data_IF_071776006437
#
_entry.id   IF_071776006437
#
_cell.length_a   1.000
_cell.length_b   1.000
_cell.length_c   1.000
_cell.angle_alpha   90.00
_cell.angle_beta   90.00
_cell.angle_gamma   90.00
#
_symmetry.space_group_name_H-M   'P 1'
#
loop_
_entity.id
_entity.type
_entity.pdbx_description
1 polymer ?
#
# COMPACT_ATOMS: atom_id res chain seq x y z
N UNK A 1 -7.59 -0.25 3.60
CA UNK A 1 -8.52 -0.32 4.24
C UNK A 1 -8.05 0.97 5.58
N UNK A 2 -9.03 1.94 5.43
CA UNK A 2 -8.78 2.88 6.57
C UNK A 2 -8.78 2.37 7.83
N UNK A 3 -7.97 2.61 9.44
CA UNK A 3 -8.07 1.93 10.39
C UNK A 3 -9.03 2.46 11.26
N UNK A 4 -9.41 4.07 10.42
CA UNK A 4 -10.82 4.09 11.71
C UNK A 4 -11.92 3.76 11.19
N UNK A 5 -12.25 3.13 9.62
CA UNK A 5 -13.59 2.43 9.83
C UNK A 5 -13.62 1.26 10.35
N UNK A 6 -12.24 0.88 10.57
CA UNK A 6 -12.51 -0.35 11.35
C UNK A 6 -12.95 -0.54 13.07
N UNK A 7 -12.36 0.13 13.78
CA UNK A 7 -12.49 1.43 14.99
C UNK A 7 -14.08 1.58 14.64
N UNK A 8 -14.44 2.17 14.23
CA UNK A 8 -15.70 2.69 14.46
C UNK A 8 -17.01 1.34 13.90
N UNK A 9 -16.37 0.50 13.23
CA UNK A 9 -17.83 -0.68 13.03
C UNK A 9 -17.70 -1.15 14.19
N UNK A 10 -16.18 -1.20 14.86
CA UNK A 10 -16.32 -2.09 16.20
C UNK A 10 -17.10 -1.23 17.38
N UNK A 11 -16.67 -0.02 17.06
CA UNK A 11 -17.33 0.70 18.20
C UNK A 11 -18.86 0.72 18.60
N UNK A 12 -19.45 0.77 17.32
CA UNK A 12 -20.70 0.87 17.10
C UNK A 12 -21.31 -0.55 17.51
N UNK A 13 -21.04 -1.91 17.41
CA UNK A 13 -22.14 -3.16 17.62
C UNK A 13 -21.55 -3.41 19.25
N UNK A 14 -19.74 -2.52 19.68
CA UNK A 14 -19.70 -2.82 21.01
C UNK A 14 -20.37 -2.86 22.42
N UNK A 15 -20.75 -3.75 23.47
CA UNK A 15 -20.88 -2.86 24.59
C UNK A 15 -20.31 -2.27 25.40
N UNK A 16 -20.95 -1.80 26.17
CA UNK A 16 -20.52 -0.32 27.29
C UNK A 16 -18.80 -0.84 27.69
N UNK A 17 -19.06 -1.52 28.18
CA UNK A 17 -17.38 -2.31 28.87
C UNK A 17 -15.87 -2.12 27.42
N UNK A 18 -16.43 -3.08 26.47
CA UNK A 18 -15.52 -2.69 25.22
C UNK A 18 -15.51 -1.40 24.64
N UNK A 19 -16.49 -0.74 24.54
CA UNK A 19 -16.30 0.75 24.58
C UNK A 19 -15.62 2.00 24.68
N UNK A 20 -15.45 1.49 26.38
CA UNK A 20 -14.72 1.96 27.30
C UNK A 20 -12.96 1.51 26.89
N UNK A 21 -12.81 0.21 26.37
CA UNK A 21 -11.77 0.03 26.46
C UNK A 21 -10.76 0.64 24.87
N UNK A 22 -12.23 0.52 23.48
CA UNK A 22 -11.83 0.59 22.72
C UNK A 22 -11.65 2.52 22.74
N UNK A 23 -12.09 3.34 23.56
CA UNK A 23 -11.86 4.72 23.67
C UNK A 23 -10.87 5.02 24.47
N UNK A 24 -10.07 3.94 24.88
CA UNK A 24 -8.75 4.31 25.76
C UNK A 24 -7.63 3.85 24.31
N UNK A 25 -8.08 3.06 23.78
CA UNK A 25 -7.07 2.44 22.34
C UNK A 25 -6.75 3.93 21.27
N UNK A 26 -8.21 4.29 21.06
CA UNK A 26 -8.59 5.68 20.32
C UNK A 26 -8.00 6.89 20.57
N UNK A 27 -7.49 7.14 22.31
CA UNK A 27 -7.04 8.28 22.90
C UNK A 27 -5.73 7.82 22.78
N UNK A 28 -5.23 6.55 22.90
CA UNK A 28 -3.53 6.67 22.86
C UNK A 28 -3.29 7.00 21.19
N UNK A 29 -3.83 6.27 20.58
CA UNK A 29 -3.32 6.31 18.96
C UNK A 29 -2.97 7.88 18.77
N UNK A 30 -4.38 8.64 18.86
CA UNK A 30 -4.15 9.93 18.70
C UNK A 30 -3.07 10.14 19.66
N UNK A 31 -2.53 10.28 21.05
CA UNK A 31 -1.20 10.53 21.44
C UNK A 31 0.05 10.21 20.45
N UNK A 32 0.10 9.08 20.00
CA UNK A 32 1.04 8.74 19.05
C UNK A 32 1.36 9.33 18.05
N UNK A 33 0.18 9.29 16.97
CA UNK A 33 0.24 10.38 15.77
C UNK A 33 0.51 12.11 16.81
N UNK A 34 0.32 12.52 17.39
CA UNK A 34 0.67 13.72 18.08
C UNK A 34 2.36 13.88 17.94
N UNK A 35 2.69 12.55 18.54
CA UNK A 35 4.47 12.70 18.76
C UNK A 35 4.99 12.74 17.24
N UNK A 36 4.25 12.28 16.10
CA UNK A 36 4.84 12.07 15.23
C UNK A 36 4.76 10.90 14.41
N UNK A 37 4.15 9.94 15.02
CA UNK A 37 3.92 8.59 14.00
C UNK A 37 2.78 8.88 13.14
N UNK A 38 3.09 8.15 11.83
CA UNK A 38 1.54 7.90 11.01
C UNK A 38 0.92 6.95 12.01
N UNK A 39 -0.21 6.82 11.23
CA UNK A 39 -1.73 6.74 11.94
C UNK A 39 -1.53 4.54 12.15
N UNK A 40 -0.29 4.47 10.86
CA UNK A 40 -0.16 2.54 11.19
C UNK A 40 1.08 2.76 12.24
N UNK A 41 1.99 3.30 12.08
CA UNK A 41 2.73 3.31 13.27
C UNK A 41 2.24 3.64 14.66
N UNK A 42 1.32 4.35 14.64
CA UNK A 42 0.64 4.34 16.07
C UNK A 42 -0.41 3.33 16.39
N UNK A 43 -1.04 2.56 15.03
CA UNK A 43 -1.57 1.77 15.35
C UNK A 43 -0.74 0.29 15.75
N UNK A 44 0.14 -0.03 15.11
CA UNK A 44 0.63 -1.23 15.45
C UNK A 44 1.11 -1.48 17.05
N UNK A 45 1.71 0.37 17.66
CA UNK A 45 2.51 0.27 18.67
C UNK A 45 1.23 0.07 19.78
N UNK A 46 0.15 0.70 19.39
CA UNK A 46 -1.15 -0.06 20.58
C UNK A 46 -1.43 -1.00 20.67
N UNK A 47 -1.51 -1.70 19.40
CA UNK A 47 -1.62 -3.21 19.75
C UNK A 47 -0.45 -3.97 20.18
N UNK A 48 0.89 -3.62 19.69
CA UNK A 48 2.06 -4.15 20.84
C UNK A 48 1.96 -4.03 22.62
N UNK A 49 1.24 -2.55 22.91
CA UNK A 49 0.96 -2.33 24.19
C UNK A 49 -0.20 -3.17 24.92
N UNK A 50 -1.13 -3.30 24.27
CA UNK A 50 -1.89 -4.38 24.16
C UNK A 50 -1.70 -5.64 24.53
N UNK A 51 -1.15 -6.55 24.16
CA UNK A 51 -0.45 -7.71 23.83
C UNK A 51 0.14 -7.98 24.94
N UNK A 52 1.27 -6.83 25.23
CA UNK A 52 2.20 -6.74 26.17
C UNK A 52 1.34 -6.88 28.00
N UNK A 53 0.28 -5.78 27.61
CA UNK A 53 -0.91 -5.34 29.21
C UNK A 53 -1.37 -7.43 29.31
N UNK A 54 -1.68 -8.00 28.32
CA UNK A 54 -2.33 -9.11 28.73
C UNK A 54 -1.38 -10.60 28.85
N UNK A 55 0.15 -10.09 28.62
CA UNK A 55 0.91 -10.98 29.57
C UNK A 55 1.78 -11.12 31.10
N UNK A 56 1.36 -9.67 31.12
CA UNK A 56 1.80 -9.68 32.66
C UNK A 56 1.02 -10.10 33.97
N UNK A 57 1.81 -11.30 34.61
CA UNK A 57 1.32 -12.17 35.71
C UNK A 57 0.68 -11.28 36.50
N UNK A 58 -0.47 -11.30 36.79
CA UNK A 58 -1.38 -10.42 38.35
C UNK A 58 0.12 -10.22 39.60
N UNK A 59 0.07 -9.12 39.97
CA UNK A 59 1.06 -8.20 40.81
C UNK A 59 0.01 -8.62 42.27
N UNK A 60 0.88 -9.51 43.06
CA UNK A 60 -0.20 -8.78 44.64
C UNK A 60 0.01 -7.59 44.74
N UNK A 61 -1.62 -7.59 45.22
CA UNK A 61 -2.04 -6.15 45.99
C UNK A 61 -0.71 -5.55 46.90
N UNK A 62 -0.12 -4.34 46.27
CA UNK A 62 0.72 -3.62 47.37
C UNK A 62 0.32 -2.41 47.42
N UNK A 63 -0.18 -1.93 48.77
CA UNK A 63 -0.61 -0.23 49.39
C UNK A 63 1.11 0.41 48.90
N UNK A 64 0.77 1.73 48.30
CA UNK A 64 1.56 2.27 48.83
C UNK A 64 1.39 3.79 48.82
N UNK A 65 1.94 4.94 49.90
CA UNK A 65 1.64 6.26 50.17
C UNK A 65 2.42 7.06 49.52
N UNK A 66 1.59 8.43 49.85
CA UNK A 66 2.17 9.52 49.99
C UNK A 66 3.28 9.96 49.54
N UNK A 67 3.91 11.59 48.38
CA UNK A 67 4.93 12.44 48.77
C UNK A 67 4.89 13.09 46.89
N UNK A 68 4.03 13.81 46.64
CA UNK A 68 4.37 15.00 46.93
C UNK A 68 5.58 15.55 46.35
N UNK A 69 5.92 16.27 45.29
CA UNK A 69 6.93 17.74 44.72
C UNK A 69 6.17 17.47 43.07
N UNK A 70 5.93 19.22 42.36
CA UNK A 70 5.91 20.25 42.91
C UNK A 70 5.72 21.00 41.79
N UNK A 71 5.28 21.87 42.03
CA UNK A 71 4.30 22.90 40.95
C UNK A 71 5.76 23.60 40.66
N UNK A 72 5.73 24.08 39.45
CA UNK A 72 6.24 25.03 38.52
C UNK A 72 6.33 24.92 36.48
N UNK A 73 5.93 25.90 36.30
CA UNK A 73 5.73 27.09 36.35
C UNK A 73 5.52 27.87 34.72
N UNK A 74 4.22 27.77 34.11
CA UNK A 74 4.30 28.10 32.58
C UNK A 74 5.08 29.70 32.35
N UNK A 75 5.77 29.49 31.15
CA UNK A 75 6.10 30.76 30.74
C UNK A 75 6.26 30.56 28.93
N UNK A 76 5.19 30.62 28.54
CA UNK A 76 5.40 30.79 26.77
C UNK A 76 6.10 31.93 26.89
N UNK A 77 7.11 31.52 25.99
CA UNK A 77 7.85 32.57 24.84
C UNK A 77 7.42 32.31 23.55
N UNK A 78 6.86 33.33 22.65
CA UNK A 78 6.83 33.37 21.57
C UNK A 78 8.02 34.19 20.96
N UNK A 79 8.53 33.28 20.20
CA UNK A 79 9.84 34.01 19.17
C UNK A 79 9.71 33.54 17.65
N UNK A 80 9.34 34.46 17.11
CA UNK A 80 8.99 34.59 15.91
C UNK A 80 10.41 34.54 15.12
N UNK A 81 10.66 33.41 14.53
CA UNK A 81 12.37 33.25 13.78
C UNK A 81 11.50 33.19 12.11
N UNK A 82 11.52 34.00 11.83
CA UNK A 82 11.59 34.20 10.26
C UNK A 82 12.44 33.45 9.36
N UNK A 83 11.73 32.40 8.71
CA UNK A 83 12.09 31.35 7.88
C UNK A 83 12.89 31.85 6.91
N UNK A 84 13.62 31.62 6.77
CA UNK A 84 15.38 31.84 5.84
C UNK A 84 15.09 30.30 5.45
N UNK A 85 14.30 29.30 4.70
CA UNK A 85 14.46 28.11 3.79
C UNK A 85 14.87 28.40 2.74
N UNK A 86 16.11 28.09 2.43
CA UNK A 86 16.47 27.42 0.97
C UNK A 86 17.96 27.44 1.65
N UNK A 87 18.95 25.61 1.12
CA UNK A 87 19.75 25.56 1.07
C UNK A 87 20.04 24.48 2.09
N UNK A 88 19.23 23.42 2.00
CA UNK A 88 19.54 22.22 2.40
C UNK A 88 19.40 21.03 1.94
N UNK A 89 19.30 20.81 0.22
CA UNK A 89 19.47 19.51 0.61
C UNK A 89 20.51 18.80 0.94
N UNK A 90 20.29 17.89 1.54
CA UNK A 90 21.36 17.10 2.40
C UNK A 90 21.90 15.94 1.15
N UNK A 91 23.21 16.09 0.98
CA UNK A 91 24.39 15.75 0.10
C UNK A 91 24.52 14.15 0.99
N UNK A 92 23.94 13.55 2.21
CA UNK A 92 24.07 12.47 2.62
C UNK A 92 22.85 11.42 1.55
N UNK A 93 22.18 11.61 1.35
CA UNK A 93 20.91 10.37 0.33
C UNK A 93 21.42 9.22 -0.28
N UNK A 94 21.07 7.94 -0.01
CA UNK A 94 22.11 6.97 -0.55
C UNK A 94 21.08 6.81 -1.81
N UNK A 95 22.07 7.15 -3.03
CA UNK A 95 21.35 7.34 -4.71
C UNK A 95 20.43 6.22 -4.70
N UNK A 96 20.47 4.92 -3.90
CA UNK A 96 20.06 3.53 -4.63
C UNK A 96 18.53 3.53 -3.87
N UNK A 97 18.60 4.63 -2.69
CA UNK A 97 17.24 4.47 -1.81
C UNK A 97 16.40 5.41 -2.19
N UNK A 98 14.79 4.87 -2.01
CA UNK A 98 13.72 6.03 -2.84
C UNK A 98 13.28 6.70 -1.56
N UNK A 99 13.36 8.28 -2.14
CA UNK A 99 13.09 8.85 -0.78
C UNK A 99 11.67 9.88 -1.23
N UNK A 100 10.70 9.82 -0.33
CA UNK A 100 9.41 11.16 -0.52
C UNK A 100 9.42 12.07 0.41
N UNK A 101 8.94 13.16 0.14
CA UNK A 101 9.73 14.44 1.11
C UNK A 101 10.23 14.19 2.48
N UNK A 102 11.40 13.83 1.58
CA UNK A 102 12.37 13.55 2.91
C UNK A 102 12.10 12.19 3.79
N UNK A 103 10.94 11.72 3.58
CA UNK A 103 10.95 10.32 4.22
C UNK A 103 11.48 9.49 3.06
N UNK A 104 12.10 8.25 4.18
CA UNK A 104 12.63 6.73 3.02
C UNK A 104 11.43 5.68 2.74
N UNK A 105 11.46 5.85 1.54
CA UNK A 105 10.23 3.58 1.52
C UNK A 105 10.87 2.67 2.08
N UNK A 106 10.22 2.10 2.67
CA UNK A 106 10.54 1.11 3.07
C UNK A 106 9.56 -0.08 2.71
N UNK A 107 10.24 -1.10 2.78
CA UNK A 107 9.39 -2.88 2.00
C UNK A 107 8.79 -3.07 3.57
N UNK A 108 8.06 -4.27 3.64
CA UNK A 108 7.44 -4.92 4.61
C UNK A 108 7.86 -5.53 5.49
N UNK A 109 9.74 -5.35 5.32
CA UNK A 109 10.58 -5.73 6.48
C UNK A 109 11.37 -4.80 6.88
N UNK A 110 10.84 -3.38 6.65
CA UNK A 110 10.87 -2.35 7.68
C UNK A 110 12.66 -1.73 6.73
N UNK A 111 12.91 -2.49 5.97
CA UNK A 111 14.32 -2.55 5.19
C UNK A 111 13.80 -1.34 3.20
N UNK A 112 15.02 -0.14 3.51
CA UNK A 112 14.59 0.64 2.76
C UNK A 112 14.40 -0.17 1.09
N UNK A 113 13.82 0.24 0.39
CA UNK A 113 13.51 -0.32 -1.07
C UNK A 113 15.06 0.45 -1.92
N UNK A 114 15.75 -0.45 -2.13
CA UNK A 114 17.23 -0.40 -2.34
C UNK A 114 16.80 -0.40 -4.45
N UNK A 115 16.88 0.56 -5.15
CA UNK A 115 16.70 0.34 -6.87
C UNK A 115 18.58 -0.09 -7.19
N UNK A 116 18.71 -0.86 -7.78
CA UNK A 116 19.92 -1.16 -8.74
C UNK A 116 19.60 -0.71 -10.21
N UNK A 117 20.12 0.38 -10.49
CA UNK A 117 19.94 0.85 -11.85
C UNK A 117 21.47 0.48 -12.36
N UNK A 118 20.73 -0.02 -14.02
CA UNK A 118 22.06 -0.53 -14.64
C UNK A 118 21.89 0.82 -15.64
N UNK A 119 23.06 1.58 -15.88
CA UNK A 119 23.42 2.42 -16.88
C UNK A 119 23.12 2.45 -18.09
N UNK A 120 23.70 0.85 -18.31
CA UNK A 120 23.86 0.49 -20.05
C UNK A 120 22.60 -0.05 -20.21
N UNK A 121 21.70 0.16 -19.24
CA UNK A 121 19.82 -0.02 -19.40
C UNK A 121 19.08 0.75 -19.81
N UNK A 122 18.55 0.20 -21.70
CA UNK A 122 17.27 0.88 -22.48
C UNK A 122 16.18 0.43 -22.64
N UNK A 123 15.42 1.67 -23.59
CA UNK A 123 14.15 1.28 -23.15
C UNK A 123 13.83 0.21 -24.79
N UNK A 124 12.76 -0.53 -23.82
CA UNK A 124 12.37 -1.64 -24.47
C UNK A 124 11.31 -1.09 -25.59
N UNK A 125 11.04 -2.12 -26.59
CA UNK A 125 10.02 -1.99 -27.34
C UNK A 125 8.80 -2.56 -26.25
N UNK A 126 7.25 -2.04 -26.43
CA UNK A 126 6.11 -2.69 -25.53
C UNK A 126 5.99 -4.55 -25.94
N UNK A 127 6.43 -4.86 -27.40
CA UNK A 127 6.76 -6.21 -27.36
C UNK A 127 7.36 -6.73 -25.88
N UNK A 128 8.88 -6.10 -26.54
CA UNK A 128 9.75 -6.76 -25.21
C UNK A 128 9.75 -6.57 -23.94
N UNK A 129 8.60 -5.40 -23.31
CA UNK A 129 8.21 -4.77 -22.35
C UNK A 129 7.44 -6.03 -21.57
N UNK A 130 6.27 -6.41 -22.63
CA UNK A 130 5.14 -7.46 -22.00
C UNK A 130 5.89 -9.30 -21.89
N UNK A 131 6.45 -9.32 -22.77
CA UNK A 131 7.57 -10.25 -23.01
C UNK A 131 8.69 -10.87 -21.36
N UNK A 132 8.94 -9.57 -21.43
CA UNK A 132 9.56 -9.05 -20.24
C UNK A 132 8.95 -9.55 -18.42
N UNK A 133 7.67 -9.39 -18.02
CA UNK A 133 6.59 -9.18 -17.58
C UNK A 133 6.37 -10.70 -17.71
N UNK A 134 5.89 -11.42 -18.86
CA UNK A 134 5.28 -12.52 -18.44
C UNK A 134 6.17 -13.30 -18.02
N UNK A 135 7.68 -12.98 -18.00
CA UNK A 135 8.53 -14.20 -18.02
C UNK A 135 8.81 -13.94 -16.60
N UNK A 136 8.88 -12.58 -16.04
CA UNK A 136 9.30 -12.48 -14.57
C UNK A 136 8.09 -12.74 -13.60
N UNK A 137 8.45 -13.87 -12.67
CA UNK A 137 7.65 -14.43 -11.50
C UNK A 137 7.62 -13.55 -10.17
N UNK A 138 7.52 -12.19 -10.68
CA UNK A 138 6.92 -10.91 -9.26
C UNK A 138 5.89 -11.58 -8.78
N UNK A 139 5.25 -11.09 -9.83
CA UNK A 139 3.49 -11.39 -9.56
C UNK A 139 3.30 -13.19 -8.53
N UNK A 140 3.95 -13.64 -9.08
CA UNK A 140 3.91 -15.28 -8.56
C UNK A 140 4.30 -15.08 -6.91
N UNK A 141 4.74 -14.13 -6.01
CA UNK A 141 5.16 -14.37 -4.97
C UNK A 141 3.36 -13.72 -4.13
N UNK A 142 3.40 -14.41 -3.10
CA UNK A 142 1.96 -13.49 -2.27
C UNK A 142 1.83 -11.86 -1.93
N UNK A 143 1.03 -11.44 -2.19
CA UNK A 143 1.08 -10.29 -1.54
C UNK A 143 0.49 -10.49 0.13
N UNK A 144 1.32 -9.93 0.88
CA UNK A 144 0.92 -10.33 2.92
C UNK A 144 1.54 -9.06 3.29
N UNK A 145 0.03 -8.55 3.51
CA UNK A 145 -0.25 -7.17 4.77
C UNK A 145 0.83 -7.49 5.38
N UNK A 146 1.33 -6.38 6.40
CA UNK A 146 2.06 -6.09 7.79
C UNK A 146 1.31 -7.12 8.84
N UNK A 147 1.84 -8.36 8.79
CA UNK A 147 1.46 -9.08 10.20
C UNK A 147 0.71 -10.61 9.62
N UNK A 148 0.96 -10.75 8.56
CA UNK A 148 0.48 -11.75 7.94
C UNK A 148 1.62 -13.08 7.83
N UNK A 149 0.90 -14.26 7.81
CA UNK A 149 2.38 -15.79 7.70
C UNK A 149 2.89 -15.47 6.67
N UNK A 150 4.29 -15.68 7.10
CA UNK A 150 5.29 -15.39 5.89
C UNK A 150 6.18 -13.87 5.89
N UNK A 151 6.98 -14.15 5.01
CA UNK A 151 7.46 -13.11 4.93
C UNK A 151 6.76 -11.45 4.35
N UNK A 152 6.57 -10.73 5.26
CA UNK A 152 5.55 -9.63 4.82
C UNK A 152 5.59 -8.88 3.32
N UNK A 153 4.91 -8.87 2.27
CA UNK A 153 5.60 -8.23 1.04
C UNK A 153 4.09 -7.36 0.64
N UNK A 154 4.38 -5.95 0.64
CA UNK A 154 3.46 -4.62 -0.55
C UNK A 154 4.02 -4.30 -1.53
N UNK A 155 3.20 -3.37 -1.99
CA UNK A 155 3.17 -2.88 -3.42
C UNK A 155 4.60 -2.24 -3.47
N UNK A 156 5.68 -2.04 -2.79
CA UNK A 156 6.54 -1.16 -2.77
C UNK A 156 7.73 -2.23 -3.16
N UNK A 157 8.07 -3.59 -2.11
CA UNK A 157 8.78 -4.85 -2.36
C UNK A 157 8.27 -5.48 -3.72
N UNK A 158 7.14 -5.37 -4.49
CA UNK A 158 6.88 -5.92 -5.79
C UNK A 158 7.86 -5.26 -6.75
N UNK A 159 7.37 -3.77 -6.86
CA UNK A 159 7.76 -2.84 -7.78
C UNK A 159 9.28 -2.87 -7.66
N UNK A 160 9.88 -2.83 -6.61
CA UNK A 160 11.33 -3.01 -6.69
C UNK A 160 12.15 -3.96 -6.87
N UNK A 161 10.98 -5.47 -6.61
CA UNK A 161 11.96 -6.35 -7.06
C UNK A 161 11.47 -6.23 -9.08
N UNK A 162 10.40 -6.15 -9.54
CA UNK A 162 10.43 -5.79 -10.73
C UNK A 162 11.44 -4.36 -11.59
N UNK A 163 11.92 -3.87 -10.92
CA UNK A 163 12.78 -3.02 -10.91
C UNK A 163 13.71 -3.42 -11.43
N UNK A 164 14.32 -4.10 -10.43
CA UNK A 164 15.64 -4.46 -10.37
C UNK A 164 15.95 -5.67 -11.00
N UNK A 165 15.09 -6.77 -11.46
CA UNK A 165 15.02 -7.39 -12.79
C UNK A 165 15.20 -6.79 -13.93
N UNK A 166 14.45 -5.70 -14.38
CA UNK A 166 14.08 -5.00 -15.32
C UNK A 166 16.20 -4.75 -15.74
N UNK A 167 16.17 -4.01 -15.08
CA UNK A 167 17.17 -3.37 -14.78
C UNK A 167 18.76 -4.23 -14.90
N UNK A 168 18.60 -5.59 -14.31
CA UNK A 168 19.94 -6.85 -14.78
C UNK A 168 19.39 -6.92 -16.30
N UNK A 169 18.75 -7.27 -16.41
CA UNK A 169 17.72 -7.90 -18.20
C UNK A 169 18.63 -6.50 -18.97
N UNK A 170 18.88 -5.47 -18.61
CA UNK A 170 19.32 -4.48 -19.67
C UNK A 170 17.75 -3.46 -19.95
N UNK A 171 16.89 -3.46 -19.54
CA UNK A 171 15.56 -3.09 -19.54
C UNK A 171 15.05 -2.00 -18.84
N UNK A 172 15.38 -0.34 -19.10
CA UNK A 172 15.49 0.66 -18.55
C UNK A 172 13.62 0.38 -17.67
N UNK A 173 13.83 0.92 -16.54
CA UNK A 173 12.39 0.97 -15.89
C UNK A 173 12.47 2.02 -14.45
N UNK A 174 11.32 3.05 -14.34
CA UNK A 174 10.94 3.59 -12.86
C UNK A 174 10.34 2.89 -12.07
N UNK A 175 10.81 3.15 -10.66
CA UNK A 175 9.99 2.96 -9.72
C UNK A 175 9.62 4.36 -9.28
N UNK A 176 8.23 3.75 -9.46
CA UNK A 176 6.48 4.84 -9.19
C UNK A 176 6.13 4.48 -7.74
N UNK A 177 5.89 6.23 -7.17
CA UNK A 177 4.59 6.24 -5.64
C UNK A 177 3.71 7.05 -6.22
N UNK A 178 2.61 6.15 -6.14
CA UNK A 178 0.94 6.77 -6.63
C UNK A 178 0.36 7.29 -5.07
N UNK A 179 0.29 8.51 -5.04
CA UNK A 179 -0.46 9.44 -4.08
C UNK A 179 -1.95 9.07 -4.03
N UNK A 180 -2.79 7.95 -3.74
CA UNK A 180 -4.35 7.86 -4.53
C UNK A 180 -5.07 8.94 -3.16
N UNK A 181 -6.10 9.90 -3.79
CA UNK A 181 -7.04 10.51 -3.03
C UNK A 181 -7.93 9.94 -2.51
N UNK A 182 -8.23 10.46 -0.96
CA UNK A 182 -8.53 10.30 0.06
C UNK A 182 -8.30 8.66 0.80
N UNK A 183 -6.74 7.86 0.38
CA UNK A 183 -6.65 6.94 1.02
C UNK A 183 -4.85 7.02 1.69
N UNK A 184 -5.39 6.69 2.79
CA UNK A 184 -4.04 6.89 3.58
C UNK A 184 -2.87 6.16 2.92
N UNK A 185 -2.55 5.18 2.70
CA UNK A 185 -2.07 4.41 1.67
C UNK A 185 -1.64 4.23 0.50
N UNK A 186 -0.92 4.81 -0.21
CA UNK A 186 -0.66 4.77 -1.49
C UNK A 186 -0.35 4.00 -2.16
N UNK A 187 0.18 3.63 -3.66
CA UNK A 187 0.09 2.51 -4.00
C UNK A 187 1.66 2.53 -4.79
N UNK A 188 2.39 1.50 -5.13
CA UNK A 188 3.87 1.52 -6.13
C UNK A 188 3.85 0.47 -7.20
N UNK A 189 3.89 0.92 -8.19
CA UNK A 189 4.33 0.48 -9.27
C UNK A 189 5.42 0.87 -10.09
N UNK A 190 5.62 0.21 -11.72
CA UNK A 190 6.66 0.43 -12.67
C UNK A 190 6.26 1.18 -13.54
N UNK A 191 7.20 1.90 -14.47
CA UNK A 191 6.89 2.73 -15.21
C UNK A 191 8.19 2.50 -16.70
N UNK A 192 7.76 2.31 -17.68
CA UNK A 192 8.37 1.78 -18.46
C UNK A 192 8.63 3.12 -19.85
N UNK A 193 9.31 3.60 -20.16
CA UNK A 193 9.04 4.55 -21.57
C UNK A 193 9.43 3.03 -22.81
N UNK A 194 8.43 3.48 -23.42
CA UNK A 194 8.53 2.02 -24.36
C UNK A 194 8.67 3.16 -25.74
N UNK A 195 9.36 2.20 -26.49
CA UNK A 195 10.39 2.61 -28.02
C UNK A 195 8.78 3.04 -29.19
N UNK A 196 8.00 2.45 -29.07
CA UNK A 196 6.73 2.27 -30.01
C UNK A 196 5.42 3.11 -29.76
N UNK A 197 5.29 2.75 -28.24
CA UNK A 197 3.84 3.45 -27.07
C UNK A 197 4.12 4.18 -26.16
N UNK A 198 5.24 4.71 -26.35
CA UNK A 198 5.18 5.70 -24.76
C UNK A 198 5.20 5.00 -23.70
N UNK A 199 5.35 6.04 -22.46
CA UNK A 199 5.30 5.52 -21.20
C UNK A 199 4.03 4.47 -20.67
N UNK A 200 4.21 3.37 -19.95
CA UNK A 200 3.48 2.49 -19.48
C UNK A 200 3.73 2.02 -18.20
N UNK A 201 2.50 2.07 -17.74
CA UNK A 201 2.49 1.55 -16.16
C UNK A 201 2.60 0.24 -16.31
N UNK A 202 3.09 -0.46 -15.53
CA UNK A 202 2.73 -1.88 -15.25
C UNK A 202 2.81 -2.11 -13.17
N UNK A 203 1.71 -3.31 -13.35
CA UNK A 203 1.76 -3.39 -11.49
C UNK A 203 1.53 -4.45 -11.51
N UNK A 204 2.36 -5.51 -10.93
CA UNK A 204 2.69 -7.11 -10.68
C UNK A 204 2.72 -7.05 -8.93
N UNK A 205 1.45 -5.92 -8.51
CA UNK A 205 1.58 -6.19 -7.12
C UNK A 205 0.34 -7.75 -7.03
N UNK A 206 0.58 -8.68 -6.63
CA UNK A 206 0.46 -10.24 -6.83
C UNK A 206 -0.65 -10.50 -5.54
N UNK A 207 -1.29 -11.31 -6.00
CA UNK A 207 -2.59 -11.76 -4.98
C UNK A 207 -2.84 -12.24 -3.82
N UNK A 208 -3.22 -11.37 -2.91
CA UNK A 208 -3.08 -11.79 -1.47
C UNK A 208 -4.01 -13.33 -1.28
N UNK A 209 -3.68 -14.07 0.02
CA UNK A 209 -3.82 -15.60 0.41
C UNK A 209 -5.51 -15.63 -0.33
N UNK A 210 -6.18 -14.50 0.55
CA UNK A 210 -7.56 -14.62 0.42
C UNK A 210 -8.07 -14.69 -1.20
N UNK A 211 -7.45 -13.97 -2.23
CA UNK A 211 -7.83 -13.82 -3.46
C UNK A 211 -7.14 -14.74 -4.08
N UNK A 212 -6.29 -15.49 -4.00
CA UNK A 212 -5.77 -16.69 -4.37
C UNK A 212 -6.72 -18.07 -3.82
N UNK A 213 -7.18 -18.06 -2.53
CA UNK A 213 -7.80 -19.09 -2.08
C UNK A 213 -9.38 -18.84 -2.66
N UNK A 214 -9.98 -17.88 -3.26
CA UNK A 214 -11.38 -17.57 -4.11
C UNK A 214 -10.83 -17.84 -5.92
N UNK A 215 -9.68 -17.75 -6.43
CA UNK A 215 -9.73 -18.13 -7.47
C UNK A 215 -9.39 -19.65 -7.81
N UNK A 216 -8.69 -20.36 -6.99
CA UNK A 216 -8.93 -22.08 -6.75
C UNK A 216 -10.11 -22.34 -6.50
N UNK A 217 -11.26 -21.85 -5.72
CA UNK A 217 -12.24 -22.30 -5.10
C UNK A 217 -13.26 -22.27 -6.16
N UNK A 218 -13.16 -20.72 -7.30
CA UNK A 218 -14.04 -20.61 -8.66
C UNK A 218 -13.41 -21.32 -9.50
N UNK A 219 -13.05 -22.37 -9.93
CA UNK A 219 -12.57 -23.31 -10.76
C UNK A 219 -12.60 -22.10 -12.22
N UNK A 220 -11.59 -20.73 -11.80
CA UNK A 220 -10.99 -20.55 -13.36
C UNK A 220 -10.05 -21.31 -13.70
N UNK A 221 -10.24 -21.68 -14.67
CA UNK A 221 -9.28 -22.84 -15.17
C UNK A 221 -7.76 -22.61 -15.55
N UNK A 222 -7.44 -21.23 -15.27
CA UNK A 222 -6.47 -20.15 -15.76
C UNK A 222 -6.11 -19.59 -14.25
N UNK A 223 -5.15 -19.35 -13.72
CA UNK A 223 -4.53 -18.68 -12.10
C UNK A 223 -4.25 -17.51 -12.91
N UNK A 224 -5.19 -16.54 -12.95
CA UNK A 224 -5.23 -15.18 -13.69
C UNK A 224 -3.26 -14.88 -13.55
N UNK A 225 -2.64 -14.59 -14.20
CA UNK A 225 -1.64 -13.24 -14.04
C UNK A 225 -1.86 -11.99 -13.33
N UNK A 226 -0.78 -11.83 -12.48
CA UNK A 226 -1.06 -10.84 -11.22
C UNK A 226 -0.60 -9.20 -12.28
N UNK A 227 -0.09 -9.83 -13.16
CA UNK A 227 0.72 -8.74 -13.95
C UNK A 227 -0.79 -7.74 -15.38
N UNK A 228 -0.32 -6.67 -14.50
CA UNK A 228 -1.89 -5.68 -15.41
C UNK A 228 -0.73 -4.49 -16.16
N UNK A 229 -1.57 -4.06 -16.95
CA UNK A 229 -1.01 -2.62 -17.11
C UNK A 229 -2.18 -1.62 -16.51
N UNK A 230 -1.38 -0.99 -15.95
CA UNK A 230 -1.81 -0.01 -14.89
C UNK A 230 -1.88 1.71 -15.83
N UNK A 231 -3.31 2.07 -15.47
CA UNK A 231 -3.55 3.50 -16.25
C UNK A 231 -3.98 4.44 -15.31
N UNK A 232 -2.83 5.69 -15.22
CA UNK A 232 -2.09 6.46 -14.16
C UNK A 232 -2.69 7.83 -15.17
N UNK A 233 -3.74 8.96 -14.29
CA UNK A 233 -3.80 10.01 -14.77
C UNK A 233 -4.29 10.89 -13.97
N UNK A 234 -3.44 11.69 -13.53
CA UNK A 234 -3.57 13.04 -12.72
C UNK A 234 -5.19 13.45 -12.46
N UNK A 235 -5.89 13.15 -11.17
CA UNK A 235 -7.09 13.21 -10.82
C UNK A 235 -8.10 12.41 -11.62
N UNK A 236 -7.57 11.15 -12.58
CA UNK A 236 -8.28 10.15 -12.33
C UNK A 236 -8.20 9.28 -11.65
N UNK A 237 -9.08 8.20 -11.55
CA UNK A 237 -8.81 6.53 -10.78
C UNK A 237 -7.89 6.34 -11.38
N UNK A 238 -6.84 5.18 -10.28
CA UNK A 238 -6.03 4.15 -10.95
C UNK A 238 -6.72 3.00 -11.43
N UNK A 239 -6.33 2.65 -12.80
CA UNK A 239 -7.16 1.59 -13.59
C UNK A 239 -6.11 0.47 -13.13
N UNK A 240 -6.66 -0.99 -13.63
CA UNK A 240 -5.75 -2.24 -14.11
C UNK A 240 -6.98 -2.82 -15.10
N UNK A 241 -5.78 -3.07 -15.99
CA UNK A 241 -6.12 -4.16 -16.91
C UNK A 241 -5.00 -5.15 -17.43
N UNK A 242 -5.72 -6.79 -16.72
CA UNK A 242 -5.02 -7.67 -17.10
C UNK A 242 -4.07 -7.65 -18.10
N UNK A 243 -2.39 -7.68 -18.29
CA UNK A 243 -1.90 -7.50 -19.49
C UNK A 243 -2.50 -8.71 -20.65
N UNK A 244 -2.72 -9.48 -20.59
CA UNK A 244 -3.87 -10.18 -21.99
C UNK A 244 -4.48 -9.47 -22.60
N UNK A 245 -5.80 -9.07 -22.45
CA UNK A 245 -6.61 -7.57 -22.40
C UNK A 245 -6.23 -6.32 -22.39
N UNK A 246 -5.26 -6.07 -21.86
CA UNK A 246 -4.77 -4.51 -22.36
C UNK A 246 -3.92 -4.20 -23.58
N UNK A 247 -5.23 -3.96 -24.53
CA UNK A 247 -4.84 -3.69 -26.17
C UNK A 247 -4.54 -2.13 -26.13
N UNK A 248 -4.45 -1.41 -25.18
CA UNK A 248 -4.21 0.13 -25.82
C UNK A 248 -3.43 0.48 -24.02
N UNK A 249 -2.26 1.35 -24.78
CA UNK A 249 -1.86 2.22 -23.30
C UNK A 249 -2.38 3.18 -22.67
N UNK A 250 -3.44 3.72 -23.57
CA UNK A 250 -4.11 5.22 -23.53
C UNK A 250 -5.38 4.80 -22.29
N UNK A 251 -5.70 6.08 -21.44
CA UNK A 251 -6.35 5.99 -20.33
C UNK A 251 -8.05 6.26 -21.00
N UNK A 252 -7.98 6.33 -21.99
CA UNK A 252 -9.29 6.74 -22.72
C UNK A 252 -9.58 4.96 -23.27
N UNK A 253 -8.85 3.95 -23.57
CA UNK A 253 -9.20 2.86 -24.14
C UNK A 253 -9.65 2.11 -22.15
N UNK A 254 -9.22 2.43 -20.87
CA UNK A 254 -9.66 2.25 -19.86
C UNK A 254 -11.09 2.52 -19.69
N UNK A 255 -11.39 3.77 -19.96
CA UNK A 255 -12.85 4.26 -19.77
C UNK A 255 -13.72 3.04 -20.23
N UNK A 256 -13.21 3.56 -22.11
CA UNK A 256 -14.33 2.19 -23.06
C UNK A 256 -14.54 0.96 -22.22
N UNK A 257 -13.30 0.25 -21.77
CA UNK A 257 -12.91 -0.67 -21.31
C UNK A 257 -14.00 -1.36 -19.83
N UNK A 258 -14.06 -0.34 -19.23
CA UNK A 258 -14.53 -0.53 -18.29
C UNK A 258 -16.15 -0.09 -18.13
N UNK A 259 -16.33 0.78 -18.94
CA UNK A 259 -18.02 1.00 -19.33
C UNK A 259 -18.48 -0.52 -19.90
N UNK A 260 -17.99 -1.01 -20.49
CA UNK A 260 -18.14 -2.60 -21.23
C UNK A 260 -18.17 -3.45 -20.28
N UNK A 261 -17.27 -3.37 -19.37
CA UNK A 261 -17.12 -4.07 -17.94
C UNK A 261 -18.87 -4.39 -17.47
N UNK A 262 -19.17 -3.14 -17.00
CA UNK A 262 -20.10 -2.66 -15.92
C UNK A 262 -21.59 -2.96 -17.08
N UNK A 263 -21.79 -2.66 -18.10
CA UNK A 263 -22.69 -3.68 -19.31
C UNK A 263 -22.99 -5.20 -19.17
N UNK A 264 -21.87 -5.74 -19.31
CA UNK A 264 -21.66 -6.87 -19.31
C UNK A 264 -22.39 -7.43 -18.15
N UNK A 265 -22.22 -6.77 -17.09
CA UNK A 265 -22.58 -7.37 -14.93
C UNK A 265 -23.56 -7.29 -15.02
N UNK A 266 -24.49 -5.77 -15.56
CA UNK A 266 -25.72 -5.43 -15.50
C UNK A 266 -26.62 -6.50 -16.96
N UNK A 267 -26.09 -6.99 -17.66
CA UNK A 267 -26.74 -7.86 -18.50
C UNK A 267 -26.83 -9.19 -17.91
N UNK A 268 -25.75 -9.41 -17.25
CA UNK A 268 -25.57 -10.76 -16.26
C UNK A 268 -26.59 -10.84 -15.52
N UNK A 269 -26.48 -9.87 -14.36
CA UNK A 269 -27.41 -9.22 -13.24
C UNK A 269 -29.30 -9.81 -13.72
N UNK A 270 -29.17 -9.01 -14.81
CA UNK A 270 -30.54 -9.24 -15.53
C UNK A 270 -30.82 -10.78 -15.61
N UNK A 271 -30.23 -11.59 -16.62
CA UNK A 271 -29.83 -12.67 -17.12
C UNK A 271 -30.21 -13.45 -16.06
N UNK A 272 -29.47 -13.86 -14.79
CA UNK A 272 -30.00 -14.16 -13.55
C UNK A 272 -31.01 -14.29 -12.80
N UNK A 273 -31.25 -12.98 -12.78
CA UNK A 273 -32.63 -12.52 -12.04
C UNK A 273 -33.92 -13.29 -13.04
N UNK A 274 -33.65 -13.23 -14.04
CA UNK A 274 -34.67 -13.87 -15.09
C UNK A 274 -34.76 -15.59 -14.92
N UNK A 275 -33.66 -16.17 -14.47
CA UNK A 275 -33.34 -17.81 -14.26
C UNK A 275 -33.74 -18.02 -13.44
N UNK A 276 -33.86 -16.78 -12.47
CA UNK A 276 -34.09 -17.51 -10.88
C UNK A 276 -35.97 -17.19 -10.81
N UNK A 277 -36.46 -17.09 -11.33
CA UNK A 277 -38.18 -16.84 -11.94
C UNK A 277 -38.64 -18.19 -12.21
N UNK A 278 -37.41 -19.15 -13.19
CA UNK A 278 -37.98 -20.38 -13.78
C UNK A 278 -37.06 -21.69 -12.68
N UNK A 279 -36.46 -21.41 -11.83
CA UNK A 279 -35.86 -22.50 -11.00
C UNK A 279 -36.29 -22.43 -9.47
#
# INVERSE_FOLDING_TARGET
>A
HNVWEIYRKEWETAGPEKRTELNKRMSRWQELIKSGLTASQAYFRVTEEESAESLQPVPPEKKRKSGCFGCLGWIIVFTIIVVAINLFSSDTDNPRYVYENGGIHVGADGEPIELINNPDATNPTYGELVDFIVEDATDSKFYTELGGIGSPRVCADFAEEVHNNAEAKGIRVAWVSIALYEEEIGHACNAFETTDKGLVYVDCTGATIGERFRQVLETSPNPMSEDKIAYVEIGKEYGCIDIDYAKSTSYKFYDEYKQKWYERERLLSGYNEEVAQYT
#
